data_IF_334057674295
#
_entry.id   IF_334057674295
#
_cell.length_a   1.000
_cell.length_b   1.000
_cell.length_c   1.000
_cell.angle_alpha   90.00
_cell.angle_beta   90.00
_cell.angle_gamma   90.00
#
_symmetry.space_group_name_H-M   'P 1'
#
loop_
_entity.id
_entity.type
_entity.pdbx_description
1 polymer ?
#
# COMPACT_ATOMS: atom_id res chain seq x y z
N UNK A 1 -4.88 -8.49 21.31
CA UNK A 1 -3.77 -7.52 20.55
C UNK A 1 -3.88 -7.89 19.21
N UNK A 2 -4.57 -7.09 17.92
CA UNK A 2 -5.08 -7.05 16.76
C UNK A 2 -4.22 -6.76 15.48
N UNK A 3 -3.60 -7.96 14.61
CA UNK A 3 -3.18 -7.09 13.63
C UNK A 3 -4.34 -7.01 12.30
N UNK A 4 -3.98 -5.24 12.21
CA UNK A 4 -4.92 -5.40 11.07
C UNK A 4 -4.51 -4.97 9.47
N UNK A 5 -4.57 -5.35 8.08
CA UNK A 5 -4.02 -5.28 7.00
C UNK A 5 -4.80 -4.51 6.51
N UNK A 6 -4.17 -3.73 6.38
CA UNK A 6 -5.15 -1.80 5.05
C UNK A 6 -4.65 -2.16 3.89
N UNK A 7 -5.17 -2.27 3.24
CA UNK A 7 -5.20 -2.56 1.71
C UNK A 7 -5.47 -0.91 0.74
N UNK A 8 -4.05 -0.51 0.17
CA UNK A 8 -4.44 0.62 -0.91
C UNK A 8 -4.51 0.44 -1.83
N UNK A 9 -5.00 1.07 -3.22
CA UNK A 9 -5.01 1.39 -4.36
C UNK A 9 -4.48 2.76 -4.70
N UNK A 10 -3.91 3.61 -2.99
CA UNK A 10 -4.02 5.54 -3.19
C UNK A 10 -5.51 6.04 -3.59
N UNK A 11 -6.21 5.76 -3.68
CA UNK A 11 -7.51 6.31 -4.24
C UNK A 11 -8.37 6.93 -3.10
N UNK A 12 -9.27 7.74 -2.99
CA UNK A 12 -9.70 8.31 -2.22
C UNK A 12 -10.75 7.52 -1.49
N UNK A 13 -11.37 6.85 -1.90
CA UNK A 13 -11.63 5.51 -1.00
C UNK A 13 -11.18 5.01 -0.49
N UNK A 14 -9.88 4.36 -0.96
CA UNK A 14 -8.88 3.67 0.21
C UNK A 14 -8.45 4.28 1.48
N UNK A 15 -8.28 5.49 0.96
CA UNK A 15 -7.55 6.39 2.10
C UNK A 15 -8.83 6.69 3.35
N UNK A 16 -10.37 6.84 2.70
CA UNK A 16 -11.66 6.93 3.34
C UNK A 16 -11.68 5.69 4.37
N UNK A 17 -11.68 4.45 3.61
CA UNK A 17 -11.58 3.05 4.21
C UNK A 17 -10.52 2.94 5.51
N UNK A 18 -9.18 3.63 5.38
CA UNK A 18 -8.06 3.48 6.34
C UNK A 18 -8.51 4.59 7.52
N UNK A 19 -9.03 5.91 7.24
CA UNK A 19 -9.60 6.77 8.00
C UNK A 19 -11.01 5.96 8.81
N UNK A 20 -11.79 5.43 7.99
CA UNK A 20 -12.54 4.83 9.06
C UNK A 20 -12.35 3.47 10.08
N UNK A 21 -11.28 2.45 9.42
CA UNK A 21 -10.41 1.42 10.33
C UNK A 21 -10.15 1.92 11.20
N UNK A 22 -8.77 3.43 11.26
CA UNK A 22 -8.72 4.07 12.53
C UNK A 22 -9.49 4.45 13.72
N UNK A 23 -10.52 4.77 13.15
CA UNK A 23 -11.45 5.61 14.23
C UNK A 23 -12.27 4.65 14.51
N UNK A 24 -12.60 3.33 14.10
CA UNK A 24 -13.07 2.42 14.50
C UNK A 24 -12.53 1.34 15.58
N UNK A 25 -11.41 1.61 15.52
CA UNK A 25 -10.04 0.64 16.02
C UNK A 25 -9.53 2.02 17.59
N UNK A 26 -9.78 3.17 17.33
CA UNK A 26 -9.44 3.95 18.32
C UNK A 26 -9.04 3.57 19.81
N UNK A 27 -9.96 2.99 20.28
CA UNK A 27 -10.09 2.19 21.45
C UNK A 27 -9.23 1.13 22.53
N UNK A 28 -8.70 0.01 20.90
CA UNK A 28 -8.08 -0.55 21.07
C UNK A 28 -6.80 -0.63 20.48
N UNK A 29 -6.04 -1.80 21.30
CA UNK A 29 -4.34 -2.27 20.84
C UNK A 29 -4.37 -2.34 19.85
N UNK A 30 -4.33 -2.13 18.37
CA UNK A 30 -3.87 -2.35 17.32
C UNK A 30 -2.55 -2.22 16.57
N UNK A 31 -2.02 -2.80 16.00
CA UNK A 31 -1.42 -2.58 14.94
C UNK A 31 -1.62 -3.12 13.42
N UNK A 32 -1.54 -2.00 12.89
CA UNK A 32 -1.88 -1.82 11.37
C UNK A 32 -0.87 -2.24 10.55
N UNK A 33 -0.89 -2.75 9.19
CA UNK A 33 0.34 -3.18 8.33
C UNK A 33 -0.46 -1.98 7.00
N UNK A 34 0.17 -1.37 6.16
CA UNK A 34 -0.32 -1.11 5.19
C UNK A 34 0.28 -2.31 3.53
N UNK A 35 -0.88 -2.77 3.18
CA UNK A 35 -0.14 -3.06 1.75
C UNK A 35 -0.82 -2.56 0.10
N UNK A 36 -0.23 -2.40 -0.40
CA UNK A 36 -0.48 -1.58 -1.84
C UNK A 36 0.34 -2.90 -2.71
N UNK A 37 -0.75 -3.17 -3.61
CA UNK A 37 -0.44 -4.62 -4.49
C UNK A 37 -0.70 -3.82 -5.99
N UNK A 38 0.87 -3.74 -7.16
CA UNK A 38 0.46 -3.37 -8.26
C UNK A 38 0.60 -4.79 -8.97
N UNK A 39 -0.04 -5.04 -9.33
CA UNK A 39 -0.10 -5.58 -10.54
C UNK A 39 0.72 -5.36 -11.74
N UNK A 40 1.19 -6.84 -12.77
CA UNK A 40 2.60 -6.62 -13.43
C UNK A 40 1.66 -6.95 -14.79
N UNK A 41 0.30 -7.58 -14.06
CA UNK A 41 -0.38 -7.65 -15.70
C UNK A 41 -0.54 -6.75 -16.84
N UNK A 42 -0.17 -5.68 -15.89
CA UNK A 42 -0.57 -4.09 -16.68
C UNK A 42 1.00 -3.13 -17.52
N UNK A 43 1.36 -4.02 -17.02
CA UNK A 43 3.10 -3.69 -18.20
C UNK A 43 3.00 -3.59 -19.53
N UNK A 44 2.95 -2.21 -20.04
CA UNK A 44 3.43 -2.09 -21.20
C UNK A 44 5.23 -2.64 -21.46
N UNK A 45 5.42 -3.28 -22.79
CA UNK A 45 7.10 -3.21 -22.93
C UNK A 45 7.75 -2.03 -21.96
N UNK A 46 7.07 -0.50 -22.34
CA UNK A 46 7.71 0.96 -21.87
C UNK A 46 7.73 0.84 -20.18
N UNK A 47 6.68 -0.01 -19.58
CA UNK A 47 7.35 -0.02 -17.86
C UNK A 47 7.81 -0.74 -17.22
N UNK A 48 8.30 -1.79 -18.29
CA UNK A 48 9.51 -3.20 -17.90
C UNK A 48 10.78 -2.20 -18.48
N UNK A 49 10.86 -1.80 -19.37
CA UNK A 49 11.92 -0.43 -19.47
C UNK A 49 11.88 0.21 -18.47
N UNK A 50 11.41 1.22 -18.25
CA UNK A 50 11.39 1.84 -17.53
C UNK A 50 11.85 1.23 -15.92
N UNK A 51 11.18 0.48 -15.20
CA UNK A 51 11.68 -0.02 -14.06
C UNK A 51 12.74 -0.83 -13.84
N UNK A 52 13.49 -1.36 -15.34
CA UNK A 52 14.90 -1.78 -15.16
C UNK A 52 15.63 -0.65 -15.33
N UNK A 53 15.36 0.43 -15.64
CA UNK A 53 16.21 1.45 -15.39
C UNK A 53 16.63 2.13 -14.28
N UNK A 54 15.65 2.19 -13.27
CA UNK A 54 15.55 2.41 -11.81
C UNK A 54 16.76 1.85 -11.22
N UNK A 55 18.17 2.42 -10.96
CA UNK A 55 19.16 2.42 -10.45
C UNK A 55 18.52 1.91 -8.48
N UNK A 56 18.30 0.95 -8.39
CA UNK A 56 17.67 1.28 -6.45
C UNK A 56 19.04 1.08 -6.17
N UNK A 57 19.12 2.01 -5.86
CA UNK A 57 19.86 2.79 -4.87
C UNK A 57 19.42 2.57 -3.22
N UNK A 58 20.34 1.56 -2.51
CA UNK A 58 19.60 1.16 -1.49
C UNK A 58 20.29 2.18 -0.32
N UNK A 59 19.53 3.29 -0.09
CA UNK A 59 19.88 3.80 1.05
C UNK A 59 19.72 2.98 2.48
N UNK A 60 20.89 2.34 2.93
CA UNK A 60 21.27 1.98 4.37
C UNK A 60 20.68 2.97 5.21
#
# INVERSE_FOLDING_TARGET
MKHILLLTDYSKNSINAMRYALQLFEHHICKFYLLHVQSSSTYTTDDLILAGNATFTVLL
#
